data_IF_802754799880
#
_entry.id   IF_802754799880
#
_cell.length_a   1.000
_cell.length_b   1.000
_cell.length_c   1.000
_cell.angle_alpha   90.00
_cell.angle_beta   90.00
_cell.angle_gamma   90.00
#
_symmetry.space_group_name_H-M   'P 1'
#
loop_
_entity.id
_entity.type
_entity.pdbx_description
1 polymer ?
#
# COMPACT_ATOMS: atom_id res chain seq x y z
N UNK A 1 14.44 -15.10 1.34
CA UNK A 1 13.98 -15.10 0.02
C UNK A 1 14.53 -14.69 -0.77
N UNK A 2 14.28 -15.16 -2.01
CA UNK A 2 14.43 -14.51 -3.41
C UNK A 2 14.11 -13.30 -3.84
N UNK A 3 14.57 -12.32 -4.53
CA UNK A 3 14.10 -11.63 -5.40
C UNK A 3 13.37 -11.93 -6.49
N UNK A 4 13.45 -13.16 -6.95
CA UNK A 4 12.82 -13.28 -8.09
C UNK A 4 12.37 -14.65 -7.84
N UNK A 5 10.59 -14.85 -9.50
CA UNK A 5 9.69 -16.15 -9.07
C UNK A 5 8.76 -15.71 -7.88
N UNK A 6 8.63 -14.42 -7.80
CA UNK A 6 7.30 -14.80 -6.47
C UNK A 6 6.37 -13.99 -7.23
N UNK A 7 5.10 -14.35 -6.70
CA UNK A 7 3.61 -13.59 -7.01
C UNK A 7 3.43 -12.28 -6.05
N UNK A 8 3.76 -11.07 -6.61
CA UNK A 8 2.82 -9.84 -5.35
C UNK A 8 2.22 -9.39 -5.84
N UNK A 9 1.57 -9.15 -4.95
CA UNK A 9 0.31 -7.96 -5.43
C UNK A 9 0.58 -6.60 -4.56
N UNK A 10 0.31 -5.42 -5.41
CA UNK A 10 0.30 -4.10 -4.81
C UNK A 10 -0.01 -3.16 -4.81
N UNK A 11 -0.50 -2.95 -3.24
CA UNK A 11 -1.97 -2.06 -3.15
C UNK A 11 -1.03 -0.40 -3.51
N UNK A 12 -2.82 0.40 -4.54
CA UNK A 12 -1.97 1.25 -4.94
C UNK A 12 -0.77 1.84 -6.11
N UNK A 13 -0.67 0.19 -6.77
CA UNK A 13 0.61 0.28 -7.53
C UNK A 13 0.66 0.93 -8.87
N UNK A 14 -0.61 1.56 -9.36
CA UNK A 14 -0.98 2.48 -10.56
C UNK A 14 -0.20 3.92 -11.10
N UNK A 15 0.44 4.47 -9.86
CA UNK A 15 1.42 5.78 -9.77
C UNK A 15 2.77 5.40 -9.01
N UNK A 16 3.41 6.45 -8.55
CA UNK A 16 4.17 6.97 -7.69
C UNK A 16 5.27 5.52 -7.26
N UNK A 17 5.43 5.30 -5.97
CA UNK A 17 6.01 4.23 -5.29
C UNK A 17 5.91 2.87 -5.57
N UNK A 18 4.43 2.78 -5.48
CA UNK A 18 4.05 1.57 -6.32
C UNK A 18 4.65 0.92 -7.81
N UNK A 19 4.08 2.19 -8.17
CA UNK A 19 3.95 1.43 -9.76
C UNK A 19 6.04 1.66 -10.11
N UNK A 20 7.02 2.70 -9.76
CA UNK A 20 8.46 1.68 -9.68
C UNK A 20 8.54 1.12 -8.82
N UNK A 21 7.90 0.16 -7.75
CA UNK A 21 7.93 -0.86 -7.15
C UNK A 21 7.34 -2.23 -8.61
N UNK A 22 6.33 -1.99 -8.89
CA UNK A 22 5.76 -3.25 -9.85
C UNK A 22 6.60 -3.02 -11.41
N UNK A 23 7.34 -2.24 -11.82
CA UNK A 23 8.14 -1.93 -12.76
C UNK A 23 9.66 -2.87 -12.30
N UNK A 24 10.20 -2.66 -11.32
CA UNK A 24 11.30 -3.23 -10.64
C UNK A 24 11.08 -4.56 -10.63
N UNK A 25 10.16 -4.98 -9.61
CA UNK A 25 9.69 -6.58 -9.63
C UNK A 25 9.23 -7.31 -11.04
N UNK A 26 8.87 -6.54 -12.19
CA UNK A 26 8.93 -7.47 -13.44
C UNK A 26 10.03 -7.24 -14.11
N UNK A 27 10.54 -6.27 -14.00
CA UNK A 27 12.21 -6.52 -14.58
C UNK A 27 12.95 -7.81 -14.18
N UNK A 28 12.98 -8.26 -12.72
CA UNK A 28 13.56 -9.19 -11.77
C UNK A 28 12.81 -10.37 -12.22
N UNK A 29 12.13 -10.89 -12.92
CA UNK A 29 11.01 -11.98 -13.40
C UNK A 29 9.90 -12.42 -12.44
N UNK A 30 9.35 -11.24 -11.47
CA UNK A 30 8.06 -11.50 -10.71
C UNK A 30 6.90 -11.44 -12.02
N UNK A 31 6.08 -12.05 -10.89
CA UNK A 31 4.61 -11.78 -11.30
C UNK A 31 4.14 -10.73 -10.98
N UNK A 32 3.36 -9.57 -11.25
CA UNK A 32 3.02 -8.63 -10.10
C UNK A 32 1.64 -8.18 -10.88
N UNK A 33 0.80 -8.29 -9.73
CA UNK A 33 -0.37 -7.49 -9.78
C UNK A 33 -0.68 -6.02 -8.92
N UNK A 34 -1.69 -5.36 -9.49
CA UNK A 34 -1.56 -3.92 -8.71
C UNK A 34 -2.89 -3.96 -8.75
N UNK A 35 -3.63 -3.14 -7.38
CA UNK A 35 -4.77 -2.58 -7.59
C UNK A 35 -5.11 -1.18 -7.16
N UNK A 36 -6.38 -0.32 -7.64
CA UNK A 36 -5.99 1.20 -6.99
C UNK A 36 -7.42 1.21 -7.58
N UNK A 37 -7.90 2.47 -7.34
CA UNK A 37 -9.49 2.88 -7.53
C UNK A 37 -9.72 3.76 -9.07
N UNK A 38 -8.68 4.17 -9.27
CA UNK A 38 -8.67 4.63 -10.68
C UNK A 38 -8.35 4.09 -12.28
N UNK A 39 -9.18 3.72 -12.42
CA UNK A 39 -9.32 2.93 -13.85
C UNK A 39 -8.03 3.26 -15.34
N UNK A 40 -8.10 4.14 -15.12
CA UNK A 40 -7.54 5.46 -16.04
C UNK A 40 -6.06 5.09 -15.93
N UNK A 41 -5.51 5.58 -14.63
CA UNK A 41 -4.42 4.83 -14.24
C UNK A 41 -4.06 3.82 -14.16
N UNK A 42 -4.59 2.41 -14.25
CA UNK A 42 -4.69 1.33 -13.97
C UNK A 42 -4.09 1.08 -15.63
N UNK A 43 -5.10 1.60 -16.45
CA UNK A 43 -5.35 1.50 -17.88
C UNK A 43 -3.68 2.22 -18.40
N UNK A 44 -3.33 2.83 -18.01
CA UNK A 44 -2.00 4.06 -18.39
C UNK A 44 -0.76 2.78 -17.94
N UNK A 45 -1.02 2.07 -16.54
CA UNK A 45 -0.01 1.50 -15.89
C UNK A 45 0.32 -0.17 -17.26
N UNK A 46 -0.88 -1.15 -17.13
CA UNK A 46 -0.89 -1.50 -17.69
C UNK A 46 -0.29 -1.40 -19.49
N UNK A 47 -0.01 -0.45 -19.95
CA UNK A 47 0.23 0.03 -21.42
C UNK A 47 1.19 0.41 -21.22
N UNK A 48 1.96 0.55 -20.08
CA UNK A 48 3.65 0.86 -19.95
C UNK A 48 4.44 -0.40 -19.32
N UNK A 49 3.68 -1.82 -18.78
CA UNK A 49 4.01 -2.87 -18.51
C UNK A 49 3.24 -4.12 -18.79
N UNK A 50 2.95 -4.27 -20.24
CA UNK A 50 2.80 -5.15 -20.68
C UNK A 50 2.30 -6.49 -19.74
N UNK A 51 3.00 -7.05 -19.06
CA UNK A 51 3.14 -8.15 -18.16
C UNK A 51 2.31 -7.79 -16.75
N UNK A 52 1.79 -6.65 -16.30
CA UNK A 52 0.87 -6.09 -15.25
C UNK A 52 -0.28 -7.07 -15.59
N UNK A 53 -0.27 -7.43 -14.01
CA UNK A 53 -2.05 -7.71 -13.64
C UNK A 53 -2.65 -6.87 -13.20
N UNK A 54 -3.83 -6.10 -13.42
CA UNK A 54 -4.39 -4.77 -12.98
C UNK A 54 -5.81 -5.32 -12.20
N UNK A 55 -6.52 -4.67 -11.25
CA UNK A 55 -7.83 -4.88 -10.63
C UNK A 55 -8.11 -3.72 -10.30
N UNK A 56 -9.38 -2.78 -10.21
CA UNK A 56 -10.15 -1.78 -9.48
C UNK A 56 -10.34 -2.25 -8.40
N UNK A 57 -9.90 -1.73 -7.39
CA UNK A 57 -10.30 -1.72 -6.06
C UNK A 57 -10.40 -0.59 -5.19
N UNK A 58 -11.03 -0.10 -4.39
CA UNK A 58 -10.78 0.91 -3.48
C UNK A 58 -10.49 -0.40 -2.15
N UNK A 59 -9.46 0.07 -1.56
CA UNK A 59 -8.95 -0.57 -0.40
C UNK A 59 -9.45 0.13 1.01
N UNK A 60 -10.00 1.40 0.73
CA UNK A 60 -11.45 1.75 1.86
C UNK A 60 -12.51 0.73 1.77
N UNK A 61 -13.07 0.30 1.30
CA UNK A 61 -13.81 -0.73 0.80
C UNK A 61 -13.58 -1.94 1.47
N UNK A 62 -14.53 -2.02 2.50
CA UNK A 62 -14.51 -3.75 2.91
C UNK A 62 -14.72 -4.85 2.00
N UNK A 63 -15.69 -4.61 1.56
CA UNK A 63 -16.08 -5.18 0.05
C UNK A 63 -15.27 -5.37 -1.34
N UNK A 64 -14.46 -4.48 -1.06
CA UNK A 64 -13.66 -4.10 -2.37
C UNK A 64 -12.27 -5.15 -1.91
N UNK A 65 -11.91 -4.96 -0.64
CA UNK A 65 -10.77 -6.17 -0.34
C UNK A 65 -11.24 -7.27 -0.11
N UNK A 66 -12.69 -7.69 0.11
CA UNK A 66 -12.80 -9.22 -0.12
C UNK A 66 -12.55 -9.58 -1.60
N UNK A 67 -13.62 -8.87 -2.73
CA UNK A 67 -13.54 -8.72 -3.81
C UNK A 67 -11.52 -9.37 -4.45
N UNK A 68 -10.96 -8.21 -3.71
CA UNK A 68 -9.53 -8.21 -4.67
C UNK A 68 -8.89 -9.48 -3.52
N UNK A 69 -8.99 -10.36 -2.64
CA UNK A 69 -8.78 -11.71 -2.34
C UNK A 69 -9.51 -12.46 -3.09
N UNK A 70 -10.69 -12.46 -3.41
CA UNK A 70 -11.47 -13.32 -4.24
C UNK A 70 -10.61 -13.60 -5.50
N UNK A 71 -10.42 -12.78 -6.14
CA UNK A 71 -9.69 -12.40 -7.33
C UNK A 71 -8.44 -12.96 -7.63
N UNK A 72 -7.32 -12.76 -6.08
CA UNK A 72 -6.14 -13.10 -6.08
C UNK A 72 -6.31 -14.80 -5.99
N UNK A 73 -6.86 -14.87 -4.86
CA UNK A 73 -7.43 -16.59 -5.24
C UNK A 73 -7.52 -17.47 -5.68
N UNK A 74 -8.61 -16.86 -6.86
CA UNK A 74 -8.35 -17.59 -8.14
C UNK A 74 -7.78 -17.21 -8.99
N UNK A 75 -6.92 -16.35 -9.26
CA UNK A 75 -6.05 -16.43 -10.29
C UNK A 75 -4.88 -16.58 -10.24
N UNK A 76 -4.23 -15.99 -8.94
CA UNK A 76 -2.73 -16.22 -8.35
C UNK A 76 -2.83 -17.04 -7.18
N UNK A 77 -2.81 -18.24 -7.24
CA UNK A 77 -2.88 -19.09 -5.81
C UNK A 77 -1.52 -19.11 -5.68
N UNK A 78 -0.33 -18.89 -6.06
CA UNK A 78 1.20 -18.53 -5.59
C UNK A 78 1.65 -16.97 -5.21
N UNK A 79 0.62 -16.18 -4.73
CA UNK A 79 0.52 -15.27 -4.37
C UNK A 79 1.64 -15.16 -3.06
N UNK A 80 2.81 -14.84 -2.94
CA UNK A 80 3.62 -14.77 -1.56
C UNK A 80 3.96 -13.70 -1.30
N UNK A 81 3.66 -12.11 -2.01
CA UNK A 81 4.18 -11.09 -0.97
C UNK A 81 2.84 -9.96 -1.76
N UNK A 82 2.36 -9.57 -0.31
CA UNK A 82 1.69 -8.42 0.11
C UNK A 82 2.39 -7.11 0.13
N UNK A 83 2.23 -6.00 -0.46
CA UNK A 83 2.90 -4.89 -0.61
C UNK A 83 2.00 -3.82 -0.07
N UNK A 84 1.42 -3.28 0.93
CA UNK A 84 0.64 -2.48 1.74
C UNK A 84 1.40 -0.71 1.10
N UNK A 85 0.43 -0.47 -0.39
CA UNK A 85 1.44 0.48 -0.60
C UNK A 85 0.08 1.81 -0.53
N UNK A 86 -1.02 1.36 -0.63
CA UNK A 86 -2.17 2.93 -0.99
C UNK A 86 -2.26 3.47 0.19
N UNK A 87 -2.16 5.13 0.09
CA UNK A 87 -2.00 5.81 0.73
C UNK A 87 -2.59 7.15 -0.01
N UNK A 88 -2.89 7.96 0.98
CA UNK A 88 -3.61 9.43 0.87
C UNK A 88 -2.84 10.27 2.10
N UNK A 89 -2.18 12.07 1.26
CA UNK A 89 -1.92 12.57 1.92
C UNK A 89 -2.92 14.10 2.26
N UNK A 90 -2.95 14.30 3.07
CA UNK A 90 -3.67 15.67 3.05
C UNK A 90 -3.27 16.50 4.28
N UNK A 91 -3.49 17.73 4.04
CA UNK A 91 -3.27 19.29 4.88
C UNK A 91 -4.27 19.14 5.90
N UNK A 92 -4.51 19.31 7.01
CA UNK A 92 -5.44 19.86 8.39
C UNK A 92 -4.91 20.61 9.18
N UNK A 93 -5.96 21.44 9.28
CA UNK A 93 -5.68 22.76 10.24
C UNK A 93 -7.27 22.47 11.38
N UNK A 94 -6.23 21.99 12.61
CA UNK A 94 -7.31 22.28 13.82
C UNK A 94 -7.72 22.91 14.15
N UNK A 95 -7.16 24.38 13.63
CA UNK A 95 -7.55 25.81 14.38
C UNK A 95 -9.18 25.74 13.41
N UNK A 96 -9.37 25.05 12.32
CA UNK A 96 -10.94 25.17 11.93
C UNK A 96 -11.98 23.91 11.95
N UNK A 97 -11.37 23.71 13.86
CA UNK A 97 -12.28 22.41 14.46
C UNK A 97 -12.46 21.35 13.02
N UNK A 98 -13.72 20.71 12.75
CA UNK A 98 -13.59 19.85 12.03
C UNK A 98 -13.89 20.03 10.44
N UNK A 99 -14.12 21.16 10.12
CA UNK A 99 -13.65 21.57 8.74
C UNK A 99 -13.00 20.45 7.97
N UNK A 100 -11.76 20.93 7.86
CA UNK A 100 -10.79 20.40 7.22
C UNK A 100 -10.62 18.67 8.01
N UNK A 101 -11.08 18.61 8.62
CA UNK A 101 -10.89 17.08 9.10
C UNK A 101 -11.96 16.19 8.56
N UNK A 102 -13.27 16.73 8.09
CA UNK A 102 -14.07 16.30 7.21
C UNK A 102 -14.80 15.98 6.11
N UNK A 103 -13.62 16.94 5.77
CA UNK A 103 -13.14 17.22 3.91
C UNK A 103 -12.58 16.12 3.17
N UNK A 104 -13.31 15.73 2.20
CA UNK A 104 -12.52 14.72 1.58
C UNK A 104 -12.13 13.27 1.83
N UNK A 105 -11.01 12.53 1.13
CA UNK A 105 -10.52 11.29 1.89
C UNK A 105 -10.07 11.13 3.21
N UNK A 106 -11.10 9.57 3.61
CA UNK A 106 -10.22 9.28 4.99
C UNK A 106 -9.26 8.87 4.67
N UNK A 107 -7.83 9.12 5.74
CA UNK A 107 -6.95 9.13 5.72
C UNK A 107 -6.41 7.50 6.51
N UNK A 108 -7.29 7.62 8.05
CA UNK A 108 -7.35 6.59 8.92
C UNK A 108 -7.81 5.09 7.97
N UNK A 109 -8.76 4.88 6.82
CA UNK A 109 -9.31 4.26 6.40
C UNK A 109 -8.17 3.66 5.57
N UNK A 110 -7.82 4.70 4.78
CA UNK A 110 -6.87 4.23 3.76
C UNK A 110 -5.27 4.03 4.02
N UNK A 111 -5.06 4.08 4.80
CA UNK A 111 -3.59 4.18 5.24
C UNK A 111 -3.22 3.59 6.28
N UNK A 112 -4.01 3.57 7.55
CA UNK A 112 -3.86 2.42 8.18
C UNK A 112 -5.29 1.12 8.44
N UNK A 113 -6.35 1.60 8.23
CA UNK A 113 -7.11 0.63 8.87
C UNK A 113 -7.16 -0.68 7.58
N UNK A 114 -6.93 -0.30 5.90
CA UNK A 114 -7.24 -0.82 4.29
C UNK A 114 -5.74 -1.92 4.74
N UNK A 115 -4.61 -1.25 4.96
CA UNK A 115 -3.15 -2.23 5.28
C UNK A 115 -3.54 -3.29 6.63
N UNK A 116 -3.73 -3.11 7.74
CA UNK A 116 -4.16 -3.60 8.62
C UNK A 116 -4.92 -5.24 7.72
N UNK A 117 -6.12 -4.70 7.26
CA UNK A 117 -7.28 -5.57 7.47
C UNK A 117 -6.62 -6.45 5.78
N UNK A 118 -5.88 -5.72 5.16
CA UNK A 118 -5.57 -6.86 4.17
C UNK A 118 -4.48 -7.31 5.01
N UNK A 119 -4.08 -7.37 5.43
CA UNK A 119 -2.23 -8.36 5.96
C UNK A 119 -3.67 -9.16 6.65
N UNK A 120 -4.57 -9.16 7.55
CA UNK A 120 -5.18 -10.32 8.33
C UNK A 120 -5.62 -10.77 7.20
N UNK A 121 -6.54 -10.55 5.99
CA UNK A 121 -7.04 -11.47 4.97
C UNK A 121 -6.49 -12.45 4.40
N UNK A 122 -5.04 -11.57 4.29
CA UNK A 122 -4.00 -12.52 3.13
C UNK A 122 -3.38 -13.26 4.07
N UNK A 123 -3.36 -13.40 5.68
CA UNK A 123 -1.77 -14.24 6.28
C UNK A 123 -2.19 -15.94 6.40
N UNK A 124 -3.74 -15.91 6.03
CA UNK A 124 -4.26 -17.38 6.16
C UNK A 124 -3.73 -17.94 4.96
N UNK A 125 -3.65 -17.15 3.51
CA UNK A 125 -2.91 -17.92 2.53
C UNK A 125 -1.22 -17.98 2.20
N UNK A 126 -0.53 -16.79 2.77
CA UNK A 126 0.70 -16.42 3.10
C UNK A 126 1.28 -17.36 3.59
N UNK A 127 0.42 -17.57 4.99
CA UNK A 127 1.61 -19.07 5.99
C UNK A 127 1.42 -20.56 5.28
N UNK A 128 1.12 -20.59 4.01
CA UNK A 128 0.50 -22.07 3.45
C UNK A 128 1.79 -21.87 1.89
N UNK A 129 2.61 -20.86 1.71
CA UNK A 129 3.61 -20.38 0.77
C UNK A 129 5.07 -20.82 1.63
N UNK A 130 5.64 -21.47 1.08
CA UNK A 130 7.05 -22.09 1.58
C UNK A 130 8.20 -20.51 1.72
N UNK A 131 7.62 -19.86 1.34
CA UNK A 131 8.35 -18.02 1.73
C UNK A 131 7.41 -17.20 1.30
N UNK A 132 7.14 -16.38 2.33
CA UNK A 132 6.39 -15.26 1.74
C UNK A 132 6.64 -14.01 2.74
N UNK A 133 6.07 -12.72 2.70
CA UNK A 133 6.31 -11.49 3.01
C UNK A 133 4.90 -10.90 2.82
N UNK A 134 5.07 -9.67 3.68
CA UNK A 134 3.84 -8.20 3.74
C UNK A 134 5.18 -7.54 4.05
N UNK A 135 4.96 -6.55 2.77
CA UNK A 135 5.69 -5.19 3.16
C UNK A 135 4.86 -3.77 2.89
N UNK A 136 4.82 -3.41 4.27
CA UNK A 136 4.66 -1.80 4.91
C UNK A 136 5.34 -0.64 4.02
N UNK A 137 4.04 0.25 3.50
CA UNK A 137 5.39 1.59 3.22
C UNK A 137 4.24 2.66 3.98
N UNK A 138 6.12 3.00 4.90
CA UNK A 138 5.74 3.30 5.95
C UNK A 138 6.07 5.48 5.16
N UNK A 139 6.69 6.24 6.02
CA UNK A 139 7.25 7.61 6.12
C UNK A 139 8.57 7.56 6.96
N UNK A 140 9.24 8.73 6.58
CA UNK A 140 9.67 9.22 7.37
C UNK A 140 9.12 10.41 8.43
N UNK A 141 8.25 10.60 8.08
CA UNK A 141 7.46 11.83 8.94
C UNK A 141 6.16 10.61 9.69
N UNK A 142 6.92 9.45 9.82
CA UNK A 142 6.33 8.28 11.03
C UNK A 142 7.16 8.59 12.31
N UNK A 143 8.29 9.12 12.64
CA UNK A 143 8.69 9.44 12.96
C UNK A 143 9.40 10.95 13.77
N UNK A 144 9.46 11.90 12.28
CA UNK A 144 9.78 13.45 12.31
C UNK A 144 8.56 13.86 12.18
N UNK A 145 7.61 14.24 12.27
CA UNK A 145 6.08 14.61 11.86
C UNK A 145 6.26 16.25 11.65
N UNK A 146 5.39 16.86 11.07
CA UNK A 146 4.94 17.83 10.14
C UNK A 146 3.64 18.19 10.79
N UNK A 147 3.86 19.92 11.27
CA UNK A 147 2.40 20.02 11.54
C UNK A 147 1.15 20.11 10.17
N UNK A 148 1.33 20.97 9.91
CA UNK A 148 0.21 20.68 8.30
C UNK A 148 -0.10 19.22 8.05
N UNK A 149 0.44 18.35 8.26
CA UNK A 149 -0.23 16.47 8.10
C UNK A 149 -0.58 15.87 9.27
N UNK A 150 -1.36 16.37 10.11
CA UNK A 150 -1.16 15.54 11.76
C UNK A 150 -1.42 14.45 11.12
N UNK A 151 -3.01 14.21 10.33
CA UNK A 151 -3.23 12.43 10.16
C UNK A 151 -2.50 12.08 9.20
N UNK A 152 -1.34 12.35 8.43
CA UNK A 152 -0.95 11.07 7.44
C UNK A 152 0.23 10.91 8.47
N UNK A 153 1.29 11.94 9.49
CA UNK A 153 2.09 11.40 10.35
C UNK A 153 1.78 10.23 11.35
N UNK A 154 0.16 10.62 11.74
CA UNK A 154 0.01 9.47 13.29
C UNK A 154 -0.53 8.26 12.40
N UNK A 155 -1.66 8.13 11.06
CA UNK A 155 -1.19 7.00 10.25
C UNK A 155 -0.16 6.15 9.73
N UNK A 156 1.11 6.53 9.53
CA UNK A 156 2.23 6.14 9.43
C UNK A 156 3.35 5.54 10.70
N UNK A 157 3.00 6.78 11.58
CA UNK A 157 3.50 6.08 13.08
C UNK A 157 2.68 5.27 13.33
N UNK A 158 1.50 4.87 13.11
CA UNK A 158 0.47 3.27 13.47
C UNK A 158 1.04 2.13 12.59
N UNK A 159 1.18 2.52 11.50
CA UNK A 159 1.90 1.43 10.74
C UNK A 159 3.10 1.16 10.99
N UNK A 160 4.48 2.34 11.33
CA UNK A 160 5.77 1.37 11.84
C UNK A 160 5.22 1.05 12.90
N UNK A 161 4.23 1.07 13.96
CA UNK A 161 3.93 0.33 15.02
C UNK A 161 3.52 -1.14 14.88
N UNK A 162 2.53 -1.40 14.26
CA UNK A 162 1.88 -2.45 13.27
C UNK A 162 2.51 -2.96 12.61
N UNK A 163 3.98 -2.99 12.21
CA UNK A 163 4.67 -3.88 11.43
C UNK A 163 5.86 -4.34 12.17
N UNK A 164 5.61 -3.48 13.54
CA UNK A 164 6.48 -4.30 14.63
C UNK A 164 6.26 -5.33 15.22
N UNK A 165 5.05 -5.06 15.77
CA UNK A 165 4.21 -6.20 16.54
C UNK A 165 3.51 -7.35 15.16
N UNK A 166 3.10 -7.07 13.75
CA UNK A 166 3.21 -8.21 13.39
C UNK A 166 4.41 -9.17 12.91
N UNK A 167 5.21 -8.36 12.75
CA UNK A 167 6.31 -9.03 13.22
C UNK A 167 6.95 -10.13 14.26
N UNK A 168 6.63 -9.91 15.42
CA UNK A 168 6.46 -10.66 16.33
C UNK A 168 5.57 -11.60 16.73
N UNK A 169 4.30 -11.31 15.77
CA UNK A 169 3.28 -12.30 15.99
C UNK A 169 3.36 -13.27 15.10
N UNK A 170 4.36 -12.95 13.76
CA UNK A 170 4.17 -14.03 12.73
C UNK A 170 6.01 -14.89 12.53
N UNK A 171 6.63 -14.55 14.06
CA UNK A 171 8.02 -15.19 14.32
C UNK A 171 7.52 -16.53 14.42
N UNK A 172 8.38 -17.38 12.92
CA UNK A 172 7.96 -18.83 13.52
C UNK A 172 7.45 -19.18 12.43
N UNK A 173 6.22 -18.14 11.59
CA UNK A 173 6.10 -18.83 10.08
C UNK A 173 6.78 -18.56 9.19
N UNK A 174 6.31 -18.97 7.95
CA UNK A 174 6.26 -18.30 6.59
C UNK A 174 6.92 -16.86 6.36
N UNK A 175 6.35 -16.37 6.59
CA UNK A 175 5.97 -15.23 6.67
C UNK A 175 7.23 -13.79 7.61
N UNK A 176 7.77 -13.54 6.32
CA UNK A 176 8.81 -12.46 6.81
C UNK A 176 8.15 -10.93 6.33
N UNK A 177 8.41 -9.84 7.63
CA UNK A 177 7.79 -8.59 7.63
C UNK A 177 8.74 -7.34 7.10
N UNK A 178 8.59 -6.82 6.21
CA UNK A 178 9.55 -5.62 5.92
C UNK A 178 8.58 -4.07 6.05
N UNK A 179 9.10 -3.18 6.27
CA UNK A 179 8.75 -2.15 6.41
C UNK A 179 9.90 -1.14 5.36
N UNK A 180 9.19 -0.54 4.74
CA UNK A 180 9.84 0.83 3.95
C UNK A 180 9.61 2.10 4.15
N UNK A 181 10.98 2.67 4.37
CA UNK A 181 10.46 3.80 5.27
C UNK A 181 11.03 4.91 3.69
N UNK A 182 10.05 5.56 2.87
CA UNK A 182 10.69 5.98 1.57
C UNK A 182 11.00 7.84 2.06
N UNK A 183 11.83 8.50 1.68
CA UNK A 183 12.25 9.75 2.18
C UNK A 183 11.39 10.83 1.25
N UNK A 184 11.25 11.97 1.41
CA UNK A 184 10.53 12.66 0.51
C UNK A 184 10.80 11.97 -0.92
N UNK A 185 9.87 12.05 -1.46
CA UNK A 185 9.48 11.50 -2.76
C UNK A 185 8.88 12.14 -3.90
N UNK A 186 9.18 12.52 -5.21
CA UNK A 186 8.25 13.39 -6.03
C UNK A 186 6.69 11.72 -6.65
N UNK A 187 6.09 12.25 -5.90
CA UNK A 187 4.54 11.27 -5.96
C UNK A 187 3.77 11.97 -6.48
N UNK A 188 3.15 11.63 -6.70
CA UNK A 188 1.31 12.36 -7.03
C UNK A 188 0.34 12.41 -5.76
N UNK A 189 1.42 12.05 -4.45
CA UNK A 189 0.79 12.12 -3.31
C UNK A 189 0.29 13.47 -2.85
N UNK A 190 1.34 14.42 -3.03
CA UNK A 190 1.30 15.67 -3.00
C UNK A 190 0.65 16.84 -4.10
N UNK A 191 -0.54 16.53 -4.35
CA UNK A 191 -1.16 17.07 -5.48
C UNK A 191 -2.13 18.42 -5.37
N UNK A 192 -1.90 18.86 -3.82
CA UNK A 192 -2.52 19.62 -3.68
C UNK A 192 -1.71 20.77 -2.91
N UNK A 193 -0.76 20.78 -2.67
CA UNK A 193 0.28 21.32 -1.94
C UNK A 193 1.34 22.23 -2.78
N UNK A 194 1.62 21.28 -3.88
CA UNK A 194 2.61 22.21 -4.87
C UNK A 194 1.90 23.49 -5.70
N UNK A 195 0.84 23.41 -6.27
CA UNK A 195 0.29 24.99 -6.96
C UNK A 195 0.63 25.94 -5.97
N UNK A 196 0.30 25.56 -4.53
CA UNK A 196 0.08 26.79 -3.46
C UNK A 196 1.81 27.15 -3.44
N UNK A 197 2.58 26.73 -4.18
CA UNK A 197 4.23 26.97 -3.32
C UNK A 197 5.12 27.72 -4.58
N UNK A 198 3.95 28.01 -5.65
CA UNK A 198 4.66 28.52 -6.74
C UNK A 198 5.36 30.38 -6.45
#
# INVERSE_FOLDING_TARGET
MHITGNTILITGGATGIGFALAKVFLQRGNEVLICGRREDKLTEASKKLPKLHTIRCDVADAEGRKRLLDWVMTNFKSLNILVNNAGIQREVDFKKGTVDLMSGENEIEINLQAPVHLSALFIPYLMKQKEAAIVNISSGLAFVPIAIMPLYCATKAAIHSFSLFLRHQLKGTSIKVFEIIPPTTDTWLDRGARDKRG
#
